data_IF_341805466264
#
_entry.id   IF_341805466264
#
_cell.length_a   1.000
_cell.length_b   1.000
_cell.length_c   1.000
_cell.angle_alpha   90.00
_cell.angle_beta   90.00
_cell.angle_gamma   90.00
#
_symmetry.space_group_name_H-M   'P 1'
#
loop_
_entity.id
_entity.type
_entity.pdbx_description
1 polymer ?
#
# COMPACT_ATOMS: atom_id res chain seq x y z
N UNK A 1 10.58 -1.45 -22.64
CA UNK A 1 9.18 -1.61 -22.27
C UNK A 1 9.14 -2.77 -20.54
N UNK A 2 10.16 -3.93 -20.94
CA UNK A 2 10.06 -4.70 -19.56
C UNK A 2 9.95 -3.99 -18.23
N UNK A 3 10.14 -2.86 -17.66
CA UNK A 3 10.66 -2.40 -16.47
C UNK A 3 9.57 -1.33 -15.99
N UNK A 4 9.21 -0.89 -17.02
CA UNK A 4 8.17 0.39 -17.27
C UNK A 4 6.27 -0.47 -16.29
N UNK A 5 6.25 -1.40 -17.11
CA UNK A 5 4.63 -1.90 -16.42
C UNK A 5 4.95 -2.16 -14.56
N UNK A 6 5.78 -2.86 -14.19
CA UNK A 6 6.13 -3.40 -13.09
C UNK A 6 6.25 -1.69 -12.23
N UNK A 7 6.98 -0.92 -12.50
CA UNK A 7 7.11 0.20 -11.57
C UNK A 7 5.63 1.15 -11.70
N UNK A 8 4.73 1.04 -13.35
CA UNK A 8 3.13 1.75 -12.93
C UNK A 8 2.21 0.54 -12.13
N UNK A 9 2.57 -0.60 -12.16
CA UNK A 9 1.90 -0.77 -10.99
C UNK A 9 1.86 -0.80 -9.20
N UNK A 10 3.55 -0.74 -9.07
CA UNK A 10 4.29 0.19 -7.85
C UNK A 10 3.62 1.25 -7.66
N UNK A 11 3.37 2.07 -8.92
CA UNK A 11 2.79 3.80 -8.52
C UNK A 11 1.46 4.06 -8.48
N UNK A 12 0.97 3.17 -9.02
CA UNK A 12 -0.34 2.60 -8.42
C UNK A 12 -0.86 2.05 -7.25
N UNK A 13 0.05 1.49 -6.99
CA UNK A 13 -0.12 0.95 -5.36
C UNK A 13 -0.37 1.96 -4.10
N UNK A 14 1.84 2.57 -4.79
CA UNK A 14 2.10 3.69 -3.84
C UNK A 14 1.15 4.50 -3.62
N UNK A 15 0.94 5.45 -4.81
CA UNK A 15 -0.23 6.46 -5.24
C UNK A 15 -1.66 6.40 -4.86
N UNK A 16 -2.08 5.67 -4.63
CA UNK A 16 -3.53 5.04 -4.22
C UNK A 16 -3.09 4.99 -2.61
N UNK A 17 -2.22 4.13 -1.62
CA UNK A 17 -1.91 4.61 -0.53
C UNK A 17 -1.97 5.52 0.16
N UNK A 18 -1.08 6.62 -0.98
CA UNK A 18 -0.75 8.25 -0.57
C UNK A 18 -2.46 9.13 -0.82
N UNK A 19 -2.88 9.19 -2.06
CA UNK A 19 -4.31 9.50 -2.09
C UNK A 19 -5.59 9.32 -0.91
N UNK A 20 -5.60 7.63 -0.45
CA UNK A 20 -6.46 7.34 0.43
C UNK A 20 -5.88 7.78 1.87
N UNK A 21 -5.28 7.65 2.39
CA UNK A 21 -4.15 7.95 3.53
C UNK A 21 -4.37 9.26 4.28
N UNK A 22 -3.23 9.79 3.26
CA UNK A 22 -3.38 11.43 3.09
C UNK A 22 -3.84 12.38 3.15
N UNK A 23 -4.57 12.10 1.67
CA UNK A 23 -5.39 12.62 1.33
C UNK A 23 -6.82 12.88 1.73
N UNK A 24 -7.98 11.87 1.29
CA UNK A 24 -9.42 11.52 1.04
C UNK A 24 -9.43 11.37 2.59
N UNK A 25 -8.88 10.38 3.37
CA UNK A 25 -9.08 10.17 4.81
C UNK A 25 -9.68 11.76 5.30
N UNK A 26 -8.34 12.52 5.87
CA UNK A 26 -8.37 13.77 6.07
C UNK A 26 -9.56 14.68 5.82
N UNK A 27 -9.98 14.69 4.43
CA UNK A 27 -10.41 15.62 3.62
C UNK A 27 -12.21 14.97 4.50
N UNK A 28 -12.52 13.94 4.66
CA UNK A 28 -13.55 13.27 4.90
C UNK A 28 -13.84 13.58 6.64
N UNK A 29 -12.77 13.85 7.49
CA UNK A 29 -13.15 14.19 8.80
C UNK A 29 -13.35 15.85 8.94
N UNK A 30 -12.57 16.48 7.85
CA UNK A 30 -12.77 17.83 7.96
C UNK A 30 -14.16 18.20 7.34
N UNK A 31 -14.77 17.79 6.13
CA UNK A 31 -15.96 17.90 5.37
C UNK A 31 -17.00 17.07 6.11
N UNK A 32 -17.27 16.27 6.24
CA UNK A 32 -18.30 15.60 6.86
C UNK A 32 -18.99 15.65 7.99
N UNK A 33 -20.34 15.78 8.57
CA UNK A 33 -21.03 16.56 9.28
C UNK A 33 -20.62 15.70 10.97
N UNK A 34 -20.01 14.29 11.00
CA UNK A 34 -20.13 13.99 12.36
C UNK A 34 -18.67 12.68 11.91
N UNK A 35 -17.89 13.00 12.85
CA UNK A 35 -16.70 11.63 13.11
C UNK A 35 -16.90 10.67 12.41
N UNK A 36 -17.99 10.13 13.19
CA UNK A 36 -18.81 8.57 13.16
C UNK A 36 -19.34 8.33 11.67
N UNK A 37 -19.75 9.36 10.74
CA UNK A 37 -20.13 8.75 9.21
C UNK A 37 -18.18 9.24 8.81
N UNK A 38 -17.23 10.00 8.85
CA UNK A 38 -16.27 10.00 7.87
C UNK A 38 -15.37 8.99 8.66
N UNK A 39 -15.86 8.24 10.01
CA UNK A 39 -15.15 6.97 10.23
C UNK A 39 -15.23 5.91 9.64
N UNK A 40 -16.79 5.75 9.17
CA UNK A 40 -17.48 4.71 8.31
C UNK A 40 -17.67 4.76 7.18
N UNK A 41 -16.79 5.93 6.69
CA UNK A 41 -16.38 6.11 4.92
C UNK A 41 -15.35 5.62 5.15
N UNK A 42 -14.10 5.76 6.02
CA UNK A 42 -13.11 5.97 5.93
C UNK A 42 -12.57 4.28 6.24
N UNK A 43 -13.31 3.36 6.43
CA UNK A 43 -13.35 1.56 6.80
C UNK A 43 -13.99 1.61 5.89
N UNK A 44 -14.64 1.78 4.90
CA UNK A 44 -14.77 1.67 3.26
C UNK A 44 -13.53 1.57 2.19
N UNK A 45 -13.42 3.11 2.52
CA UNK A 45 -12.03 3.30 1.69
C UNK A 45 -10.68 2.59 1.61
N UNK A 46 -10.50 1.85 3.16
CA UNK A 46 -9.18 1.76 3.24
C UNK A 46 -9.58 0.03 3.03
N UNK A 47 -11.31 -0.42 3.06
CA UNK A 47 -11.19 -2.13 2.39
C UNK A 47 -11.32 -2.37 0.78
N UNK A 48 -11.56 -1.28 0.69
CA UNK A 48 -11.01 -0.89 -0.98
C UNK A 48 -9.50 -1.09 -1.53
N UNK A 49 -8.64 0.03 -0.48
CA UNK A 49 -7.14 0.01 -0.40
C UNK A 49 -6.42 -1.69 -0.23
N UNK A 50 -7.43 -2.15 0.77
CA UNK A 50 -6.68 -3.11 0.99
C UNK A 50 -6.98 -4.30 -0.52
N UNK A 51 -7.93 -4.24 -0.88
CA UNK A 51 -7.97 -5.19 -2.27
C UNK A 51 -6.76 -4.62 -3.60
N UNK A 52 -7.01 -2.95 -3.73
CA UNK A 52 -6.22 -2.74 -4.46
C UNK A 52 -4.53 -2.80 -4.14
N UNK A 53 -4.40 -2.95 -3.43
CA UNK A 53 -2.81 -3.44 -2.58
C UNK A 53 -2.55 -5.13 -2.51
N UNK A 54 -3.67 -5.95 -2.61
CA UNK A 54 -3.73 -7.08 -2.76
C UNK A 54 -3.25 -7.39 -4.77
N UNK A 55 -4.17 -6.49 -5.36
CA UNK A 55 -4.06 -7.30 -6.71
C UNK A 55 -2.85 -6.88 -7.24
N UNK A 56 -2.49 -5.31 -6.95
CA UNK A 56 -1.11 -4.52 -7.34
C UNK A 56 0.57 -5.51 -6.50
N UNK A 57 -0.01 -6.14 -5.60
CA UNK A 57 1.77 -6.65 -4.62
C UNK A 57 1.25 -8.07 -5.56
N UNK A 58 -0.03 -8.74 -5.77
CA UNK A 58 0.07 -10.22 -6.17
C UNK A 58 0.93 -10.01 -7.98
N UNK A 59 0.33 -9.14 -8.43
CA UNK A 59 0.93 -8.70 -10.09
C UNK A 59 2.38 -8.31 -10.22
N UNK A 60 2.57 -8.07 -8.98
CA UNK A 60 4.17 -7.89 -8.74
C UNK A 60 4.93 -8.58 -8.50
N UNK A 61 4.35 -9.55 -7.33
CA UNK A 61 5.14 -11.24 -7.47
C UNK A 61 5.10 -12.04 -8.73
N UNK A 62 3.98 -11.91 -9.26
CA UNK A 62 3.79 -12.60 -10.58
C UNK A 62 4.88 -12.27 -11.52
N UNK A 63 5.06 -11.08 -11.61
CA UNK A 63 6.13 -10.28 -12.20
C UNK A 63 7.41 -10.76 -12.11
N UNK A 64 7.32 -11.08 -11.05
CA UNK A 64 9.24 -11.27 -10.59
C UNK A 64 9.30 -12.79 -10.36
N UNK A 65 8.73 -13.41 -10.28
CA UNK A 65 8.94 -15.01 -10.81
C UNK A 65 8.54 -15.98 -11.94
N UNK A 66 8.62 -14.74 -12.83
CA UNK A 66 8.71 -14.96 -14.46
C UNK A 66 10.56 -14.97 -14.49
N UNK A 67 10.66 -15.90 -15.11
CA UNK A 67 12.21 -16.51 -15.40
C UNK A 67 13.04 -15.62 -16.85
N UNK A 68 12.32 -14.69 -17.06
CA UNK A 68 12.26 -13.93 -18.50
C UNK A 68 13.50 -12.38 -18.66
N UNK A 69 14.52 -12.38 -17.18
CA UNK A 69 14.90 -11.77 -16.97
C UNK A 69 16.20 -11.58 -15.99
N UNK A 70 17.30 -12.30 -16.15
CA UNK A 70 18.61 -12.38 -15.03
C UNK A 70 18.72 -10.98 -14.36
N UNK A 71 18.75 -9.96 -15.74
CA UNK A 71 19.08 -8.17 -14.65
C UNK A 71 17.38 -8.25 -13.81
N UNK A 72 16.62 -8.95 -14.22
CA UNK A 72 15.37 -8.60 -12.99
C UNK A 72 15.50 -9.15 -12.02
N UNK A 73 16.29 -10.46 -11.46
CA UNK A 73 16.47 -11.15 -10.53
C UNK A 73 16.85 -10.57 -9.40
N UNK A 74 18.52 -9.82 -9.31
CA UNK A 74 18.84 -8.78 -8.40
C UNK A 74 18.20 -7.46 -8.08
N UNK A 75 16.90 -6.95 -8.04
CA UNK A 75 16.01 -6.27 -7.61
C UNK A 75 14.92 -6.56 -7.13
N UNK A 76 14.46 -7.95 -7.93
CA UNK A 76 13.73 -8.59 -7.86
C UNK A 76 13.28 -9.07 -5.63
N UNK A 77 14.48 -9.85 -6.00
CA UNK A 77 14.81 -10.44 -4.27
C UNK A 77 14.98 -9.37 -3.07
N UNK A 78 15.20 -8.29 -3.59
CA UNK A 78 15.38 -7.47 -1.95
C UNK A 78 13.62 -6.85 -2.47
N UNK A 79 12.84 -6.71 -3.36
CA UNK A 79 11.56 -6.06 -3.75
C UNK A 79 10.31 -6.85 -2.97
N UNK A 80 10.41 -8.30 -3.50
CA UNK A 80 9.42 -9.02 -3.27
C UNK A 80 9.39 -9.17 -1.65
N UNK A 81 10.75 -9.08 -0.55
CA UNK A 81 10.50 -8.99 1.25
C UNK A 81 9.40 -7.61 1.26
N UNK A 82 9.73 -6.84 0.77
CA UNK A 82 8.69 -5.37 0.89
C UNK A 82 6.86 -5.64 0.16
N UNK A 83 6.82 -6.18 -0.85
CA UNK A 83 5.80 -6.56 -1.30
C UNK A 83 4.92 -7.91 -0.98
N UNK A 84 5.78 -8.72 0.18
CA UNK A 84 5.13 -9.24 1.07
C UNK A 84 5.23 -9.23 2.23
N UNK A 85 5.45 -8.37 2.45
CA UNK A 85 4.96 -7.55 3.65
C UNK A 85 3.74 -6.93 3.98
N UNK A 86 4.02 -5.90 2.67
CA UNK A 86 2.95 -4.82 2.37
C UNK A 86 1.63 -5.44 2.31
N UNK A 87 1.70 -7.05 1.72
CA UNK A 87 0.44 -7.33 1.28
C UNK A 87 -0.23 -8.20 2.64
N UNK A 88 0.78 -8.50 3.46
CA UNK A 88 0.44 -9.02 5.33
C UNK A 88 -0.15 -7.49 5.89
N UNK A 89 0.43 -6.74 5.88
CA UNK A 89 0.01 -5.65 6.61
C UNK A 89 -1.48 -5.15 5.95
N UNK A 90 -1.56 -4.87 4.99
CA UNK A 90 -2.50 -4.93 4.35
C UNK A 90 -4.00 -6.02 4.53
N UNK A 91 -3.77 -7.06 4.37
CA UNK A 91 -4.62 -8.19 5.25
C UNK A 91 -4.84 -8.55 7.06
N UNK A 92 -3.78 -8.05 7.42
CA UNK A 92 -4.17 -7.86 8.84
C UNK A 92 -4.49 -6.43 9.73
N UNK A 93 -4.32 -5.50 8.54
CA UNK A 93 -5.15 -4.49 8.87
C UNK A 93 -6.69 -4.33 8.03
N UNK A 94 -6.66 -4.94 7.37
CA UNK A 94 -8.21 -5.22 7.34
C UNK A 94 -9.43 -6.06 7.93
N UNK A 95 -8.83 -6.92 8.13
CA UNK A 95 -9.05 -8.75 9.62
C UNK A 95 -8.53 -8.74 10.59
N UNK A 96 -8.09 -8.12 10.99
CA UNK A 96 -7.50 -7.96 12.73
C UNK A 96 -7.88 -6.35 13.09
N UNK A 97 -7.15 -5.09 12.21
CA UNK A 97 -7.14 -4.12 12.68
C UNK A 97 -8.88 -3.06 12.70
N UNK A 98 -9.31 -3.71 11.72
CA UNK A 98 -11.06 -2.57 11.14
C UNK A 98 -11.64 -2.77 11.91
N UNK A 99 -11.65 -4.48 12.38
CA UNK A 99 -13.25 -4.98 13.33
C UNK A 99 -13.06 -4.25 14.67
N UNK A 100 -12.24 -4.49 15.13
CA UNK A 100 -11.57 -3.67 16.34
C UNK A 100 -11.74 -2.02 16.28
N UNK A 101 -11.45 -1.29 15.35
CA UNK A 101 -11.60 -0.08 15.45
C UNK A 101 -13.01 0.39 15.00
N UNK A 102 -13.72 -0.12 14.24
CA UNK A 102 -15.21 -0.36 14.02
C UNK A 102 -15.83 -0.52 15.05
N UNK A 103 -15.86 -1.98 15.73
CA UNK A 103 -16.75 -2.49 17.25
C UNK A 103 -15.77 -1.13 18.87
N UNK A 104 -14.98 -0.33 18.31
CA UNK A 104 -14.67 0.85 19.11
C UNK A 104 -13.90 -0.02 20.64
N UNK A 105 -13.35 -0.78 20.26
CA UNK A 105 -12.38 -1.77 21.26
C UNK A 105 -11.66 -1.08 21.38
N UNK A 106 -10.89 -0.61 22.79
CA UNK A 106 -9.78 0.23 22.88
C UNK A 106 -9.19 0.81 21.68
N UNK A 107 -10.16 1.96 20.90
CA UNK A 107 -10.21 2.85 19.92
C UNK A 107 -8.75 3.12 20.01
N UNK A 108 -7.99 4.21 20.92
CA UNK A 108 -6.85 4.87 20.37
C UNK A 108 -5.67 4.00 19.99
N UNK A 109 -5.65 2.62 20.92
CA UNK A 109 -4.86 1.53 20.47
C UNK A 109 -5.15 1.34 19.35
N UNK A 110 -5.85 0.55 18.60
CA UNK A 110 -6.25 -0.37 17.75
C UNK A 110 -6.19 1.22 16.17
N UNK A 111 -6.24 2.19 16.89
CA UNK A 111 -5.93 3.04 15.53
C UNK A 111 -4.81 3.59 15.67
N UNK A 112 -3.92 3.84 16.37
CA UNK A 112 -2.69 3.97 16.66
C UNK A 112 -1.88 2.73 15.81
N UNK A 113 -2.43 1.45 16.06
CA UNK A 113 -1.96 0.01 15.26
C UNK A 113 -2.09 0.14 14.05
N UNK A 114 -3.27 0.61 13.54
CA UNK A 114 -3.85 0.65 12.05
C UNK A 114 -2.57 2.13 11.50
N UNK A 115 -2.78 3.09 12.04
CA UNK A 115 -1.69 3.88 11.20
C UNK A 115 -0.23 3.68 11.07
N UNK A 116 -0.05 2.74 12.00
CA UNK A 116 1.12 2.37 12.35
C UNK A 116 1.72 1.16 11.47
N UNK A 117 0.65 0.62 10.63
CA UNK A 117 0.40 -0.67 9.71
C UNK A 117 0.45 0.29 8.15
N UNK A 118 -0.28 1.06 8.25
CA UNK A 118 -0.63 1.83 7.30
C UNK A 118 0.79 2.46 6.59
N UNK A 119 1.19 3.02 7.70
CA UNK A 119 2.46 3.89 7.14
C UNK A 119 3.68 2.57 6.77
N UNK A 120 4.13 1.92 7.36
CA UNK A 120 4.87 0.82 7.22
C UNK A 120 4.42 0.28 5.79
N UNK A 121 3.02 -0.24 5.53
CA UNK A 121 2.76 -0.92 3.90
C UNK A 121 3.18 0.81 3.35
N UNK A 122 2.84 1.75 3.60
CA UNK A 122 3.05 3.02 2.49
C UNK A 122 4.98 3.05 1.91
N UNK A 123 5.79 2.61 3.19
CA UNK A 123 7.25 3.15 3.05
C UNK A 123 7.55 1.59 2.00
N UNK A 124 6.95 0.26 2.38
CA UNK A 124 7.16 -0.56 1.37
C UNK A 124 6.89 -0.41 0.36
N UNK A 125 5.90 -0.09 0.02
CA UNK A 125 5.20 0.56 -1.51
C UNK A 125 6.18 1.57 -2.32
N UNK A 126 6.43 2.62 -1.52
CA UNK A 126 7.79 3.54 -1.48
C UNK A 126 8.84 2.97 -1.95
N UNK A 127 9.47 1.99 -0.95
CA UNK A 127 10.77 1.00 -1.79
C UNK A 127 10.71 0.10 -2.35
N UNK A 128 9.67 -0.15 -2.98
CA UNK A 128 9.14 -1.20 -4.26
C UNK A 128 9.32 0.09 -5.48
N UNK A 129 8.67 0.69 -5.02
CA UNK A 129 8.39 2.17 -6.48
C UNK A 129 10.01 2.70 -6.99
N UNK A 130 10.62 3.02 -5.23
CA UNK A 130 11.93 3.50 -5.75
C UNK A 130 13.05 2.26 -6.32
N UNK A 131 12.72 1.04 -6.66
CA UNK A 131 13.72 0.33 -6.45
C UNK A 131 13.32 -0.38 -8.50
N UNK A 132 12.24 0.15 -9.05
CA UNK A 132 12.13 0.17 -10.31
C UNK A 132 12.09 1.45 -11.06
N UNK A 133 12.10 2.80 -10.57
CA UNK A 133 12.31 3.76 -11.52
C UNK A 133 14.00 3.65 -11.67
N UNK A 134 14.37 3.93 -12.71
CA UNK A 134 15.43 3.61 -13.39
C UNK A 134 16.05 5.40 -13.21
N UNK A 135 17.51 5.19 -12.70
CA UNK A 135 18.30 6.64 -12.27
C UNK A 135 18.09 7.37 -13.80
N UNK A 136 18.18 8.79 -13.49
CA UNK A 136 18.34 9.36 -14.94
C UNK A 136 19.82 9.25 -15.23
N UNK A 137 19.92 8.75 -16.64
CA UNK A 137 21.35 8.71 -16.83
C UNK A 137 21.98 10.40 -17.27
N UNK A 138 22.88 10.54 -16.65
CA UNK A 138 23.93 11.80 -16.95
C UNK A 138 24.07 11.45 -18.64
N UNK A 139 24.09 12.86 -19.70
CA UNK A 139 25.45 12.59 -20.67
C UNK A 139 26.18 12.67 -20.36
N UNK A 140 26.87 11.80 -21.23
CA UNK A 140 28.92 11.65 -20.82
C UNK A 140 29.19 13.15 -21.71
#
# INVERSE_FOLDING_TARGET
MKRRFPALIAALWWGSLTTIGFLVVPLLFANLPTPAMAGGMAAKLFAAQTWVSVACGLLLLLLSTSKQSQALAEWAQFAIIFIVLGLLLALLSQFAVAPRIVARENLRLWHGVGSAMYLVQWLCAGVVLWTLVPAPRLPD
#
